data_IF_108602713505
#
_entry.id   IF_108602713505
#
_cell.length_a   1.000
_cell.length_b   1.000
_cell.length_c   1.000
_cell.angle_alpha   90.00
_cell.angle_beta   90.00
_cell.angle_gamma   90.00
#
_symmetry.space_group_name_H-M   'P 1'
#
loop_
_entity.id
_entity.type
_entity.pdbx_description
1 polymer ?
#
# COMPACT_ATOMS: atom_id res chain seq x y z
N UNK A 1 40.80 -21.18 63.11
CA UNK A 1 41.20 -20.55 61.60
C UNK A 1 39.47 -20.76 60.92
N UNK A 2 39.03 -19.50 60.82
CA UNK A 2 37.38 -18.91 60.51
C UNK A 2 37.67 -18.42 58.78
N UNK A 3 37.27 -19.28 58.46
CA UNK A 3 37.09 -19.42 57.14
C UNK A 3 35.88 -18.19 56.47
N UNK A 4 36.45 -16.96 56.25
CA UNK A 4 35.14 -16.31 55.35
C UNK A 4 34.89 -16.66 54.37
N UNK A 5 33.25 -16.81 54.52
CA UNK A 5 32.62 -17.16 52.99
C UNK A 5 32.21 -15.90 52.30
N UNK A 6 33.04 -15.39 51.27
CA UNK A 6 32.35 -14.11 51.06
C UNK A 6 31.23 -14.78 49.65
N UNK A 7 30.28 -14.40 50.03
CA UNK A 7 29.10 -14.36 48.80
C UNK A 7 28.85 -13.32 47.93
N UNK A 8 29.35 -13.60 46.48
CA UNK A 8 29.11 -12.68 45.24
C UNK A 8 27.89 -12.46 45.16
N UNK A 9 27.17 -11.58 45.60
CA UNK A 9 25.71 -11.51 44.74
C UNK A 9 25.99 -10.96 43.70
N UNK A 10 25.68 -11.93 42.12
CA UNK A 10 25.86 -11.25 41.28
C UNK A 10 24.33 -10.89 40.92
N UNK A 11 23.97 -9.29 41.37
CA UNK A 11 22.76 -9.06 40.63
C UNK A 11 22.99 -9.00 39.21
N UNK A 12 21.84 -9.67 38.55
CA UNK A 12 21.50 -10.01 37.03
C UNK A 12 20.67 -9.09 36.68
N UNK A 13 21.30 -7.93 36.43
CA UNK A 13 19.81 -6.87 36.01
C UNK A 13 19.23 -8.09 34.73
N UNK A 14 18.50 -8.26 34.66
CA UNK A 14 17.72 -8.63 33.21
C UNK A 14 16.88 -7.44 32.82
N UNK A 15 17.72 -6.56 31.96
CA UNK A 15 16.78 -6.05 31.16
C UNK A 15 15.90 -6.62 30.22
N UNK A 16 14.93 -6.86 30.83
CA UNK A 16 13.75 -6.74 29.92
C UNK A 16 13.48 -5.79 28.78
N UNK A 17 14.42 -6.46 27.59
CA UNK A 17 14.12 -5.18 26.31
C UNK A 17 12.38 -5.59 26.21
N UNK A 18 11.42 -4.70 26.56
CA UNK A 18 10.71 -4.56 26.37
C UNK A 18 10.30 -3.69 24.99
N UNK A 19 10.34 -4.49 23.81
CA UNK A 19 10.22 -3.44 22.55
C UNK A 19 9.31 -2.87 22.52
N UNK A 20 9.50 -1.53 22.41
CA UNK A 20 8.67 -0.58 22.72
C UNK A 20 7.82 -0.70 21.36
N UNK A 21 6.18 -0.31 21.53
CA UNK A 21 5.42 -0.30 20.51
C UNK A 21 6.03 0.92 19.30
N UNK A 22 6.13 0.12 17.85
CA UNK A 22 6.74 1.28 16.80
C UNK A 22 5.93 2.61 17.32
N UNK A 23 7.11 3.83 16.84
CA UNK A 23 5.71 4.98 16.80
C UNK A 23 5.33 5.20 15.51
N UNK A 24 6.55 4.73 14.41
CA UNK A 24 6.00 5.24 12.97
C UNK A 24 5.56 3.41 12.60
N UNK A 25 4.65 2.86 11.94
CA UNK A 25 4.54 1.92 11.20
C UNK A 25 4.31 2.40 9.43
N UNK A 26 4.99 2.08 8.66
CA UNK A 26 4.60 1.91 7.35
C UNK A 26 4.53 0.24 6.68
N UNK A 27 3.18 -0.18 6.29
CA UNK A 27 2.75 -1.50 5.56
C UNK A 27 2.59 -0.76 3.91
N UNK A 28 3.82 -1.80 3.52
CA UNK A 28 3.54 -1.20 2.26
C UNK A 28 3.32 -2.57 1.36
N UNK A 29 2.21 -3.09 0.48
CA UNK A 29 1.49 -3.96 -0.27
C UNK A 29 1.81 -3.65 -1.89
N UNK A 30 2.86 -4.80 -2.21
CA UNK A 30 2.51 -4.75 -3.86
C UNK A 30 1.83 -5.67 -4.35
N UNK A 31 0.01 -5.31 -4.85
CA UNK A 31 -0.82 -6.16 -4.88
C UNK A 31 -0.24 -6.95 -6.29
N UNK A 32 -0.04 -7.94 -6.64
CA UNK A 32 0.39 -9.08 -7.14
C UNK A 32 1.29 -9.19 -7.26
N UNK A 33 2.43 -9.02 -6.32
CA UNK A 33 3.75 -8.93 -6.56
C UNK A 33 4.13 -10.32 -5.63
N UNK A 34 4.83 -10.70 -6.39
CA UNK A 34 5.79 -11.87 -6.03
C UNK A 34 6.77 -11.90 -6.22
N UNK A 35 7.79 -12.81 -5.66
CA UNK A 35 9.14 -13.28 -6.31
C UNK A 35 9.92 -12.80 -7.62
N UNK A 36 8.39 -13.61 -8.53
CA UNK A 36 9.02 -12.85 -10.23
C UNK A 36 8.73 -11.73 -10.49
N UNK A 37 7.53 -10.67 -9.69
CA UNK A 37 7.88 -9.25 -10.14
C UNK A 37 9.15 -8.38 -9.49
N UNK A 38 9.59 -9.11 -8.72
CA UNK A 38 10.95 -8.06 -7.78
C UNK A 38 12.03 -8.78 -7.85
N UNK A 39 12.02 -10.31 -8.71
CA UNK A 39 13.21 -10.64 -9.16
C UNK A 39 13.77 -10.04 -10.61
N UNK A 40 12.81 -9.99 -12.07
CA UNK A 40 12.53 -9.40 -12.75
C UNK A 40 12.68 -8.09 -13.00
N UNK A 41 12.36 -7.43 -12.08
CA UNK A 41 12.77 -5.63 -11.79
C UNK A 41 14.19 -5.52 -11.23
N UNK A 42 14.61 -6.57 -10.24
CA UNK A 42 16.32 -6.28 -10.29
C UNK A 42 17.11 -6.41 -11.44
N UNK A 43 16.74 -7.36 -11.87
CA UNK A 43 17.28 -7.88 -13.47
C UNK A 43 17.44 -6.93 -14.38
N UNK A 44 16.37 -6.16 -14.44
CA UNK A 44 16.13 -5.22 -15.34
C UNK A 44 17.09 -3.84 -14.68
N UNK A 45 17.30 -3.47 -13.67
CA UNK A 45 17.64 -2.50 -12.86
C UNK A 45 19.16 -2.25 -12.46
N UNK A 46 19.36 -3.60 -12.37
CA UNK A 46 21.14 -4.15 -12.42
C UNK A 46 21.80 -4.12 -13.71
N UNK A 47 21.16 -4.32 -14.89
CA UNK A 47 21.36 -4.78 -16.59
C UNK A 47 21.58 -3.13 -16.66
N UNK A 48 20.45 -2.21 -16.69
CA UNK A 48 20.24 -1.89 -17.04
C UNK A 48 20.74 -0.38 -16.68
N UNK A 49 21.36 0.13 -15.29
CA UNK A 49 21.69 1.07 -14.60
C UNK A 49 23.41 0.32 -13.21
N UNK A 50 22.75 -0.96 -13.28
CA UNK A 50 23.96 -1.06 -12.35
C UNK A 50 23.86 -1.16 -10.90
N UNK A 51 22.16 -0.94 -10.59
CA UNK A 51 22.11 -0.86 -9.06
C UNK A 51 21.24 -1.78 -8.70
N UNK A 52 20.33 -1.83 -7.82
CA UNK A 52 20.22 -3.00 -6.58
C UNK A 52 18.89 -2.52 -6.24
N UNK A 53 17.42 -3.52 -6.34
CA UNK A 53 16.42 -3.12 -5.84
C UNK A 53 15.95 -2.94 -4.21
N UNK A 54 15.68 -1.79 -3.68
CA UNK A 54 16.08 -1.70 -2.22
C UNK A 54 15.07 -2.71 -1.30
N UNK A 55 14.07 -2.86 -1.93
CA UNK A 55 13.01 -4.30 -1.28
C UNK A 55 13.34 -5.62 -1.18
N UNK A 56 14.51 -5.80 -2.00
CA UNK A 56 15.04 -6.94 -1.52
C UNK A 56 16.36 -7.10 -0.97
N UNK A 57 16.87 -6.23 -0.35
CA UNK A 57 18.13 -5.77 0.14
C UNK A 57 17.81 -5.35 1.56
N UNK A 58 16.69 -5.25 2.11
CA UNK A 58 16.30 -5.30 3.26
C UNK A 58 17.12 -6.67 4.81
N UNK A 59 17.04 -5.93 5.73
CA UNK A 59 17.85 -7.04 6.60
C UNK A 59 16.50 -8.38 6.99
N UNK A 60 15.59 -8.37 7.16
CA UNK A 60 14.69 -9.35 7.27
C UNK A 60 13.85 -9.71 6.21
N UNK A 61 13.90 -10.89 5.56
CA UNK A 61 13.44 -11.52 5.14
C UNK A 61 12.43 -12.75 5.13
N UNK A 62 11.48 -13.37 4.53
CA UNK A 62 10.24 -14.05 4.94
C UNK A 62 9.41 -14.66 3.89
N UNK A 63 8.93 -15.73 4.00
CA UNK A 63 8.03 -16.42 2.94
C UNK A 63 7.25 -16.36 3.26
N UNK A 64 5.78 -15.65 2.59
CA UNK A 64 4.50 -16.24 3.15
C UNK A 64 3.33 -16.92 2.27
N UNK A 65 2.65 -17.59 2.26
CA UNK A 65 1.63 -18.54 1.56
C UNK A 65 0.38 -17.89 1.66
N UNK A 66 -0.08 -17.70 0.34
CA UNK A 66 -1.49 -16.88 0.61
C UNK A 66 -2.14 -17.68 -0.62
N UNK A 67 -3.53 -17.59 0.33
CA UNK A 67 -4.74 -18.08 0.30
C UNK A 67 -5.79 -17.59 0.68
N UNK A 68 -7.07 -17.84 0.27
CA UNK A 68 -8.29 -16.88 0.93
C UNK A 68 -8.79 -18.46 2.05
N UNK A 69 -9.72 -18.29 2.20
CA UNK A 69 -10.87 -19.48 3.48
C UNK A 69 -11.61 -20.39 2.35
N UNK A 70 -11.93 -19.72 1.02
CA UNK A 70 -12.76 -20.31 0.82
C UNK A 70 -11.84 -21.42 -1.07
N UNK A 71 -10.48 -20.88 -1.34
CA UNK A 71 -9.83 -20.72 -2.79
C UNK A 71 -8.42 -21.10 -2.33
N UNK A 72 -7.32 -21.65 -3.07
CA UNK A 72 -6.16 -22.25 -2.66
C UNK A 72 -5.62 -20.63 -3.32
N UNK A 73 -6.01 -20.26 -4.90
CA UNK A 73 -6.25 -18.74 -5.62
C UNK A 73 -7.02 -17.93 -4.95
N UNK A 74 -6.46 -16.77 -3.64
CA UNK A 74 -7.03 -15.58 -3.37
C UNK A 74 -7.17 -14.65 -4.41
N UNK A 75 -8.45 -13.31 -3.91
CA UNK A 75 -8.21 -12.03 -4.49
C UNK A 75 -7.67 -10.93 -4.07
N UNK A 76 -7.53 -9.87 -3.89
CA UNK A 76 -7.04 -8.56 -3.03
C UNK A 76 -7.80 -8.34 -2.10
N UNK A 77 -9.22 -8.76 -2.19
CA UNK A 77 -9.99 -8.26 -1.09
C UNK A 77 -9.29 -9.56 0.12
N UNK A 78 -10.17 -10.56 0.15
CA UNK A 78 -9.62 -11.86 0.83
C UNK A 78 -7.97 -11.59 1.62
N UNK A 79 -7.24 -11.30 0.31
CA UNK A 79 -5.55 -11.39 1.05
C UNK A 79 -5.41 -10.08 1.31
N UNK A 80 -5.81 -8.73 1.29
CA UNK A 80 -5.92 -7.20 2.00
C UNK A 80 -6.71 -7.68 3.26
N UNK A 81 -8.01 -8.39 3.16
CA UNK A 81 -8.20 -8.33 4.82
C UNK A 81 -7.61 -9.24 5.13
N UNK A 82 -6.83 -10.34 5.03
CA UNK A 82 -6.15 -11.50 5.66
C UNK A 82 -4.93 -10.55 6.73
N UNK A 83 -4.12 -9.86 5.45
CA UNK A 83 -3.02 -8.87 5.87
C UNK A 83 -3.53 -7.86 6.93
N UNK A 84 -4.70 -6.98 6.34
CA UNK A 84 -5.25 -5.90 7.57
C UNK A 84 -5.53 -6.60 8.87
N UNK A 85 -6.42 -7.63 8.79
CA UNK A 85 -7.13 -8.27 10.27
C UNK A 85 -6.77 -8.83 10.74
N UNK A 86 -5.51 -9.85 10.10
CA UNK A 86 -5.40 -10.81 11.02
C UNK A 86 -5.84 -12.00 10.77
N UNK A 87 -7.10 -12.63 9.86
CA UNK A 87 -8.04 -13.19 9.86
C UNK A 87 -8.24 -13.38 8.28
N UNK A 88 -8.60 -15.00 7.92
CA UNK A 88 -8.85 -15.34 6.36
C UNK A 88 -10.57 -14.99 6.38
N UNK A 89 -10.81 -14.46 4.99
CA UNK A 89 -11.68 -14.87 4.18
C UNK A 89 -12.33 -15.17 3.43
N UNK A 90 -13.36 -15.12 2.95
CA UNK A 90 -13.63 -15.78 1.58
C UNK A 90 -13.16 -14.65 0.10
N UNK A 91 -13.10 -14.89 -1.01
CA UNK A 91 -13.03 -14.20 -2.29
C UNK A 91 -13.86 -13.38 -2.53
N UNK A 92 -13.57 -12.05 -3.01
CA UNK A 92 -14.43 -10.71 -2.80
C UNK A 92 -14.65 -10.18 -1.48
N UNK A 93 -14.79 -10.64 -0.18
CA UNK A 93 -15.00 -9.73 1.10
C UNK A 93 -13.92 -9.14 1.58
N UNK A 94 -14.38 -7.60 2.12
CA UNK A 94 -13.32 -7.00 2.64
C UNK A 94 -13.93 -6.45 4.34
N UNK A 95 -12.98 -7.09 5.02
CA UNK A 95 -13.33 -6.61 6.31
C UNK A 95 -14.38 -7.58 6.95
N UNK A 96 -14.89 -8.58 6.32
CA UNK A 96 -15.94 -9.20 6.94
C UNK A 96 -15.10 -10.95 7.27
N UNK A 97 -15.74 -11.39 8.32
CA UNK A 97 -15.79 -12.82 8.29
C UNK A 97 -15.73 -13.55 6.99
N UNK A 98 -14.92 -14.83 6.79
CA UNK A 98 -15.39 -15.50 6.05
C UNK A 98 -17.08 -16.36 5.92
N UNK A 99 -18.23 -16.33 6.95
CA UNK A 99 -19.49 -16.78 7.06
C UNK A 99 -20.56 -15.28 6.30
N UNK A 100 -19.49 -14.19 6.50
CA UNK A 100 -20.34 -12.59 6.18
C UNK A 100 -21.35 -12.75 7.87
N UNK A 101 -20.86 -12.98 8.74
CA UNK A 101 -21.82 -12.61 9.82
C UNK A 101 -21.01 -11.26 11.21
N UNK A 102 -19.63 -11.12 11.06
CA UNK A 102 -18.98 -10.22 11.69
C UNK A 102 -18.06 -9.47 10.67
N UNK A 103 -18.24 -8.37 11.43
CA UNK A 103 -16.91 -7.15 10.59
C UNK A 103 -15.94 -7.94 11.66
N UNK A 104 -14.60 -7.42 11.12
CA UNK A 104 -13.34 -7.93 11.28
C UNK A 104 -12.30 -6.82 11.23
N UNK A 105 -11.86 -5.78 11.88
CA UNK A 105 -11.00 -5.01 12.28
C UNK A 105 -9.72 -4.95 11.63
N UNK A 106 -8.88 -3.69 11.70
CA UNK A 106 -7.93 -3.67 10.82
C UNK A 106 -6.55 -3.31 11.59
N UNK A 107 -5.39 -3.98 11.76
CA UNK A 107 -4.27 -3.09 12.14
C UNK A 107 -4.54 -1.28 12.21
N UNK A 108 -5.31 -0.71 11.32
CA UNK A 108 -5.16 0.79 11.23
C UNK A 108 -5.91 1.01 12.13
N UNK A 109 -7.44 0.32 12.05
CA UNK A 109 -8.20 0.30 13.34
C UNK A 109 -7.81 0.68 14.39
N UNK A 110 -7.03 -0.78 15.56
CA UNK A 110 -6.73 -0.48 16.05
C UNK A 110 -4.92 0.59 16.55
N UNK A 111 -4.65 1.16 15.19
CA UNK A 111 -3.71 2.03 15.49
C UNK A 111 -4.24 3.62 15.83
N UNK A 112 -5.81 3.27 15.04
CA UNK A 112 -6.60 4.62 15.50
C UNK A 112 -6.82 4.74 16.67
N UNK A 113 -7.12 3.28 17.44
CA UNK A 113 -7.80 3.70 18.54
C UNK A 113 -6.62 4.02 19.74
N UNK A 114 -5.43 3.60 19.38
CA UNK A 114 -4.14 3.51 20.35
C UNK A 114 -4.02 5.58 20.26
N UNK A 115 -4.46 5.94 19.44
CA UNK A 115 -4.30 7.46 18.80
C UNK A 115 -3.24 7.99 18.16
N UNK A 116 -3.24 6.68 17.39
CA UNK A 116 -1.81 7.28 16.13
C UNK A 116 -2.78 7.77 14.78
N UNK A 117 -2.54 8.43 14.37
CA UNK A 117 -2.90 9.13 12.95
C UNK A 117 -2.74 8.13 12.12
N UNK A 118 -3.70 7.83 10.58
CA UNK A 118 -3.88 7.07 9.69
C UNK A 118 -3.87 7.35 8.27
N UNK A 119 -2.97 7.40 7.68
CA UNK A 119 -3.23 7.39 6.36
C UNK A 119 -2.70 5.92 5.12
N UNK A 120 -3.92 6.13 4.12
CA UNK A 120 -4.11 4.86 3.49
C UNK A 120 -3.48 5.57 1.68
N UNK A 121 -2.89 5.23 1.26
CA UNK A 121 -2.22 5.45 0.00
C UNK A 121 -2.22 4.12 -1.31
N UNK A 122 -2.81 4.22 -2.26
CA UNK A 122 -2.73 3.64 -3.53
C UNK A 122 -2.39 4.37 -4.33
N UNK A 123 -1.79 3.31 -5.48
CA UNK A 123 -1.86 4.05 -7.41
C UNK A 123 -3.11 3.22 -7.98
N UNK A 124 -4.01 2.68 -6.91
CA UNK A 124 -5.20 2.46 -7.78
C UNK A 124 -6.58 3.55 -7.34
N UNK A 125 -7.66 2.64 -7.53
CA UNK A 125 -8.69 3.83 -6.87
C UNK A 125 -8.55 3.24 -5.21
N UNK A 126 -8.95 4.17 -4.90
CA UNK A 126 -8.88 4.22 -2.76
C UNK A 126 -10.23 3.42 -2.46
N UNK A 127 -11.01 3.60 -3.33
CA UNK A 127 -11.72 2.16 -2.72
C UNK A 127 -11.80 0.82 -3.35
N UNK A 128 -10.77 0.40 -4.06
CA UNK A 128 -9.93 -0.58 -4.36
C UNK A 128 -10.28 -1.25 -3.08
N UNK A 129 -9.86 -3.07 -3.43
CA UNK A 129 -10.04 -4.01 -2.32
C UNK A 129 -9.15 -3.75 -1.50
N UNK A 130 -7.81 -3.75 -1.79
CA UNK A 130 -6.78 -3.77 -0.69
C UNK A 130 -6.81 -2.28 0.16
N UNK A 131 -6.70 -1.38 -0.66
CA UNK A 131 -6.69 -0.54 0.57
C UNK A 131 -8.06 -0.28 1.58
N UNK A 132 -9.24 -0.73 0.81
CA UNK A 132 -10.53 -1.24 1.43
C UNK A 132 -10.41 -1.53 2.84
N UNK A 133 -9.82 -3.21 2.45
CA UNK A 133 -9.65 -3.75 3.72
C UNK A 133 -8.99 -2.80 4.98
N UNK A 134 -8.85 -2.06 4.75
CA UNK A 134 -8.18 -1.50 6.38
C UNK A 134 -9.18 -0.22 6.57
N UNK A 135 -10.74 -0.07 5.84
CA UNK A 135 -11.07 0.67 6.78
C UNK A 135 -13.13 -0.04 6.71
N UNK A 136 -13.41 -0.86 5.62
CA UNK A 136 -14.58 -1.32 5.12
C UNK A 136 -14.72 -2.26 5.10
N UNK A 137 -16.06 -3.00 5.77
CA UNK A 137 -17.03 -3.66 6.14
C UNK A 137 -17.67 -4.16 4.88
N UNK A 138 -17.07 -4.97 4.41
CA UNK A 138 -18.47 -5.23 2.98
C UNK A 138 -18.28 -6.97 2.25
N UNK A 139 -19.43 -7.25 2.32
CA UNK A 139 -19.95 -8.56 1.87
C UNK A 139 -19.25 -8.54 0.00
N UNK A 140 -19.08 -7.83 -0.78
CA UNK A 140 -18.79 -8.13 -2.13
C UNK A 140 -17.52 -6.52 -2.24
N UNK A 141 -16.38 -6.48 -2.88
CA UNK A 141 -15.37 -5.86 -3.08
C UNK A 141 -15.96 -4.74 -4.57
N UNK A 142 -17.05 -5.50 -5.18
CA UNK A 142 -17.61 -4.48 -5.87
C UNK A 142 -18.79 -3.32 -5.37
N UNK A 143 -18.97 -3.61 -4.65
CA UNK A 143 -20.07 -2.30 -3.14
C UNK A 143 -18.59 -1.01 -3.07
N UNK A 144 -18.14 -0.25 -4.63
CA UNK A 144 -17.64 0.33 -4.39
C UNK A 144 -18.17 1.92 -3.94
N UNK A 145 -19.23 2.19 -4.13
CA UNK A 145 -20.02 3.26 -3.51
C UNK A 145 -20.07 3.47 -1.68
N UNK A 146 -20.80 2.17 -1.77
CA UNK A 146 -20.84 1.67 -0.04
C UNK A 146 -19.41 2.01 0.47
N UNK A 147 -18.33 1.26 0.01
CA UNK A 147 -16.86 1.50 0.39
C UNK A 147 -16.43 2.86 0.61
N UNK A 148 -16.76 3.76 -0.68
CA UNK A 148 -16.50 5.31 0.08
C UNK A 148 -17.26 5.51 1.09
N UNK A 149 -18.15 5.20 1.08
CA UNK A 149 -19.20 5.83 2.25
C UNK A 149 -18.23 5.27 4.23
N UNK A 150 -17.98 3.76 3.90
CA UNK A 150 -16.73 3.12 4.74
C UNK A 150 -15.84 4.06 4.92
N UNK A 151 -14.74 4.65 3.85
CA UNK A 151 -13.60 5.42 4.00
C UNK A 151 -13.82 7.02 4.72
N UNK A 152 -14.88 7.42 4.49
CA UNK A 152 -15.77 8.69 5.51
C UNK A 152 -15.63 8.22 7.12
N UNK A 153 -16.39 7.33 6.73
CA UNK A 153 -16.71 6.66 8.38
C UNK A 153 -15.93 6.46 9.45
N UNK A 154 -14.67 5.44 8.67
CA UNK A 154 -13.38 5.35 9.26
C UNK A 154 -12.66 6.44 10.05
N UNK A 155 -13.02 7.67 9.23
CA UNK A 155 -12.86 8.92 10.02
C UNK A 155 -11.25 9.13 9.93
N UNK A 156 -10.75 8.39 8.97
CA UNK A 156 -8.82 8.61 9.29
C UNK A 156 -8.50 9.78 8.72
N UNK A 157 -6.96 9.91 8.86
CA UNK A 157 -6.58 11.33 8.22
C UNK A 157 -6.39 11.52 6.84
N UNK A 158 -6.07 10.51 6.68
CA UNK A 158 -4.96 10.57 5.16
C UNK A 158 -5.10 9.70 4.30
N UNK A 159 -5.85 10.19 3.04
CA UNK A 159 -6.35 9.19 1.83
C UNK A 159 -5.98 9.85 0.88
N UNK A 160 -4.66 9.17 -0.20
CA UNK A 160 -4.32 9.67 -1.15
C UNK A 160 -4.08 8.69 -2.40
N UNK A 161 -3.84 8.88 -3.54
CA UNK A 161 -3.69 8.72 -4.81
C UNK A 161 -4.60 8.38 -5.78
N UNK A 162 -5.20 7.29 -6.24
CA UNK A 162 -6.02 7.13 -6.97
C UNK A 162 -6.90 7.43 -6.79
N UNK A 163 -8.75 8.01 -7.72
CA UNK A 163 -9.86 8.30 -7.27
C UNK A 163 -10.92 7.80 -7.05
N UNK A 164 -11.77 7.98 -5.82
CA UNK A 164 -13.04 6.78 -5.25
C UNK A 164 -14.01 6.44 -7.62
N UNK A 165 -13.74 5.31 -6.53
CA UNK A 165 -14.42 4.18 -7.89
C UNK A 165 -15.76 4.93 -7.70
N UNK A 166 -16.79 5.13 -8.24
CA UNK A 166 -18.30 5.07 -8.85
C UNK A 166 -18.55 5.90 -7.37
N UNK A 167 -18.03 7.26 -7.39
CA UNK A 167 -18.51 8.14 -6.14
C UNK A 167 -19.77 8.92 -6.66
N UNK A 168 -20.48 8.88 -7.09
CA UNK A 168 -21.66 8.99 -7.67
C UNK A 168 -22.91 8.19 -8.40
N UNK A 169 -22.88 6.77 -7.16
CA UNK A 169 -24.02 5.86 -7.89
C UNK A 169 -25.30 5.85 -7.56
N UNK A 170 -25.94 6.43 -8.09
CA UNK A 170 -27.60 6.81 -7.84
C UNK A 170 -28.22 5.60 -7.93
N UNK A 171 -27.77 4.30 -8.06
CA UNK A 171 -28.80 3.13 -8.06
C UNK A 171 -27.63 2.47 -6.84
N UNK A 172 -27.03 3.12 -6.49
CA UNK A 172 -26.98 2.32 -5.15
C UNK A 172 -28.21 2.27 -4.04
N UNK A 173 -28.31 1.43 -3.35
CA UNK A 173 -29.67 1.57 -2.31
C UNK A 173 -29.28 2.47 -1.05
N UNK A 174 -27.92 2.92 -1.07
CA UNK A 174 -27.09 3.57 0.26
C UNK A 174 -26.84 4.77 -0.35
N UNK A 175 -26.92 5.13 -1.53
CA UNK A 175 -26.99 6.20 -2.29
C UNK A 175 -27.15 7.57 -1.18
N UNK A 176 -26.39 8.58 -0.71
CA UNK A 176 -26.85 9.86 -0.15
C UNK A 176 -25.85 11.04 -0.96
N UNK A 177 -25.64 10.76 -1.94
CA UNK A 177 -25.14 12.11 -2.78
C UNK A 177 -23.48 11.66 -2.95
N UNK A 178 -22.92 12.60 -3.75
CA UNK A 178 -21.25 12.51 -4.06
C UNK A 178 -20.29 12.06 -3.19
N UNK A 179 -19.66 11.08 -3.35
CA UNK A 179 -18.88 10.65 -2.04
C UNK A 179 -17.81 12.01 -1.60
N UNK A 180 -16.89 12.43 -2.42
CA UNK A 180 -16.29 13.69 -2.00
C UNK A 180 -17.11 14.57 -1.85
N UNK A 181 -18.22 15.53 -1.52
CA UNK A 181 -19.32 16.57 -1.43
C UNK A 181 -19.29 15.63 0.24
N UNK A 182 -19.99 14.31 0.48
CA UNK A 182 -20.19 13.97 2.03
C UNK A 182 -18.98 14.12 2.61
N UNK A 183 -18.15 13.80 2.27
CA UNK A 183 -16.52 13.22 3.05
C UNK A 183 -15.94 15.15 3.03
N UNK A 184 -16.16 16.21 2.21
CA UNK A 184 -16.10 17.70 2.65
C UNK A 184 -16.83 18.06 4.13
N UNK A 185 -18.23 17.24 3.87
CA UNK A 185 -19.16 17.95 4.59
C UNK A 185 -19.22 16.89 6.22
N UNK A 186 -18.58 15.88 6.26
CA UNK A 186 -18.17 15.26 7.71
C UNK A 186 -16.50 15.82 7.90
N UNK A 187 -15.87 17.11 6.78
CA UNK A 187 -15.02 17.53 7.62
C UNK A 187 -13.65 17.28 6.94
N UNK A 188 -13.58 16.51 6.10
CA UNK A 188 -12.68 16.30 5.09
C UNK A 188 -12.38 17.82 3.79
N UNK A 189 -10.61 18.30 4.10
CA UNK A 189 -10.28 18.53 3.37
C UNK A 189 -10.06 17.92 1.94
N UNK A 190 -10.93 18.20 0.71
CA UNK A 190 -10.58 17.38 -0.43
C UNK A 190 -10.02 17.73 -1.43
N UNK A 191 -8.89 17.26 -1.72
CA UNK A 191 -7.87 18.23 -2.63
C UNK A 191 -7.82 17.58 -3.83
N UNK A 192 -8.19 18.05 -5.25
CA UNK A 192 -8.56 17.68 -6.48
C UNK A 192 -7.18 18.10 -7.34
N UNK A 193 -6.61 19.21 -7.30
CA UNK A 193 -5.26 19.39 -8.13
C UNK A 193 -4.35 19.16 -7.52
N UNK A 194 -2.82 19.46 -8.68
CA UNK A 194 -1.54 19.44 -8.53
C UNK A 194 -1.16 20.63 -7.30
N UNK A 195 -1.58 22.03 -7.82
CA UNK A 195 -1.36 23.42 -6.84
C UNK A 195 -1.87 22.79 -5.27
N UNK A 196 -3.25 22.45 -5.16
CA UNK A 196 -3.46 22.52 -3.99
C UNK A 196 -3.18 21.24 -3.30
N UNK A 197 -2.60 20.18 -3.87
CA UNK A 197 -1.96 18.92 -3.28
C UNK A 197 -0.58 19.37 -3.03
N UNK A 198 0.18 20.31 -3.58
CA UNK A 198 1.16 21.01 -3.05
C UNK A 198 1.58 21.99 -2.12
N UNK A 199 0.43 22.54 -1.81
CA UNK A 199 0.09 23.58 -0.60
C UNK A 199 -0.07 23.28 0.34
N UNK A 200 -0.75 21.88 0.56
CA UNK A 200 -0.74 21.05 1.55
C UNK A 200 0.47 21.06 2.28
N UNK A 201 0.16 21.55 3.81
CA UNK A 201 1.85 21.65 4.92
C UNK A 201 1.17 21.58 6.18
N UNK A 202 2.01 21.00 7.15
CA UNK A 202 2.01 20.47 8.27
C UNK A 202 1.58 21.44 9.27
N UNK A 203 2.24 23.12 9.08
CA UNK A 203 1.63 23.98 9.76
C UNK A 203 0.20 24.54 9.28
N UNK A 204 -0.48 24.22 8.45
CA UNK A 204 -1.86 24.77 8.05
C UNK A 204 -3.23 23.60 7.87
N UNK A 205 -1.93 22.13 7.80
CA UNK A 205 -3.18 21.03 7.22
C UNK A 205 -2.74 19.62 8.87
N UNK A 206 -1.73 20.06 9.47
CA UNK A 206 -1.12 18.61 10.17
C UNK A 206 -2.80 18.23 11.24
N UNK A 207 -3.80 18.90 11.38
CA UNK A 207 -4.90 18.98 12.08
C UNK A 207 -6.05 18.55 10.95
N UNK A 208 -6.35 18.73 10.00
CA UNK A 208 -7.01 18.51 9.06
C UNK A 208 -7.12 16.73 8.14
N UNK A 209 -8.68 16.50 8.58
CA UNK A 209 -8.49 15.17 7.80
C UNK A 209 -8.36 15.19 6.06
N UNK A 210 -7.64 14.62 5.36
CA UNK A 210 -7.48 14.78 3.65
C UNK A 210 -7.88 13.81 2.91
N UNK A 211 -8.21 13.88 2.35
CA UNK A 211 -8.45 13.14 0.76
C UNK A 211 -7.98 14.14 -0.53
N UNK A 212 -6.71 13.36 -0.99
CA UNK A 212 -5.92 13.85 -1.75
C UNK A 212 -6.23 12.76 -3.07
N UNK A 213 -7.23 12.41 -3.57
CA UNK A 213 -7.67 11.26 -4.74
C UNK A 213 -8.25 11.57 -5.53
N UNK A 214 -7.75 11.44 -7.14
CA UNK A 214 -8.21 11.38 -8.29
C UNK A 214 -7.45 13.21 -8.72
N UNK A 215 -6.06 13.30 -7.97
CA UNK A 215 -5.95 14.27 -9.00
C UNK A 215 -5.25 14.04 -10.01
N UNK A 216 -4.95 12.81 -10.34
CA UNK A 216 -3.86 12.48 -12.07
C UNK A 216 -5.05 12.02 -13.39
N UNK A 217 -6.41 12.41 -12.25
CA UNK A 217 -7.74 11.69 -13.37
C UNK A 217 -8.63 10.80 -12.37
N UNK A 218 -9.94 10.71 -13.16
CA UNK A 218 -10.62 9.99 -12.43
C UNK A 218 -11.21 8.49 -12.13
N UNK A 219 -9.84 7.73 -12.26
CA UNK A 219 -9.47 6.57 -11.91
C UNK A 219 -8.26 6.48 -10.97
N UNK A 220 -7.37 5.50 -11.84
CA UNK A 220 -6.01 4.83 -11.17
C UNK A 220 -5.27 6.17 -11.43
N UNK A 221 -4.00 5.98 -10.76
CA UNK A 221 -2.81 7.06 -11.16
C UNK A 221 -2.34 6.46 -12.37
N UNK A 222 -2.10 7.53 -13.24
CA UNK A 222 -1.42 7.00 -14.63
C UNK A 222 -0.06 6.02 -13.89
N UNK A 223 0.39 5.26 -14.70
CA UNK A 223 1.43 4.31 -14.86
C UNK A 223 2.43 4.80 -14.76
N UNK A 224 3.38 4.17 -14.04
CA UNK A 224 4.54 5.36 -14.00
C UNK A 224 5.71 5.60 -15.46
N UNK A 225 5.49 4.43 -16.16
CA UNK A 225 6.13 4.69 -17.63
C UNK A 225 5.21 5.64 -18.61
N UNK A 226 3.91 6.17 -18.21
CA UNK A 226 2.84 7.53 -18.71
C UNK A 226 2.80 8.37 -18.04
N UNK A 227 3.40 8.99 -16.71
CA UNK A 227 3.57 9.78 -16.40
C UNK A 227 4.79 10.28 -16.11
N UNK A 228 5.04 11.43 -16.75
CA UNK A 228 6.08 12.11 -17.23
C UNK A 228 6.27 13.48 -16.31
N UNK A 229 5.01 14.02 -15.63
CA UNK A 229 4.74 15.56 -15.24
C UNK A 229 4.21 15.31 -13.86
N UNK A 230 3.38 14.12 -13.80
CA UNK A 230 2.26 13.91 -12.67
C UNK A 230 2.91 13.85 -11.25
N UNK A 231 1.74 13.56 -10.42
CA UNK A 231 2.39 12.82 -8.90
C UNK A 231 2.92 11.74 -8.81
N UNK A 232 3.85 11.04 -8.23
CA UNK A 232 3.90 9.94 -8.29
C UNK A 232 3.30 9.88 -6.88
N UNK A 233 3.87 8.12 -6.83
CA UNK A 233 3.19 7.33 -5.53
C UNK A 233 4.17 8.03 -4.36
N UNK A 234 5.42 8.13 -4.77
CA UNK A 234 6.20 9.18 -3.45
C UNK A 234 6.06 10.11 -3.14
N UNK A 235 5.45 11.27 -4.32
CA UNK A 235 5.27 12.33 -3.37
C UNK A 235 3.71 12.38 -2.56
N UNK A 236 3.01 10.82 -2.80
CA UNK A 236 1.77 10.97 -2.02
C UNK A 236 2.36 10.56 -0.45
N UNK A 237 3.36 9.55 -0.48
CA UNK A 237 3.78 9.19 0.86
C UNK A 237 4.97 10.04 1.80
N UNK A 238 5.56 10.91 0.97
CA UNK A 238 6.39 12.18 1.58
C UNK A 238 5.33 13.25 1.86
N UNK A 239 3.99 13.45 1.64
CA UNK A 239 3.02 14.41 1.99
C UNK A 239 2.73 13.56 3.21
N UNK A 240 2.14 12.06 2.96
CA UNK A 240 1.74 11.76 3.90
C UNK A 240 2.71 11.40 5.28
N UNK A 241 3.71 11.14 5.46
CA UNK A 241 4.76 11.53 6.67
C UNK A 241 4.46 12.95 7.10
N UNK A 242 4.56 14.02 6.08
CA UNK A 242 4.46 15.42 6.59
C UNK A 242 3.44 15.75 7.25
N UNK A 243 2.01 15.29 7.06
CA UNK A 243 0.59 15.39 7.80
C UNK A 243 0.50 15.05 8.80
N UNK A 244 1.35 13.32 9.19
CA UNK A 244 0.72 12.67 10.00
C UNK A 244 1.42 12.77 11.09
N UNK A 245 3.02 13.02 10.81
CA UNK A 245 3.72 13.17 11.91
C UNK A 245 3.24 14.04 13.22
N UNK A 246 3.20 13.44 14.30
CA UNK A 246 2.51 13.79 15.71
C UNK A 246 3.50 13.08 16.67
N UNK A 247 3.25 13.67 18.23
CA UNK A 247 3.79 12.57 19.03
C UNK A 247 2.98 11.66 19.34
N UNK A 248 2.03 11.48 18.71
CA UNK A 248 1.61 9.40 18.78
C UNK A 248 2.25 9.18 17.72
N UNK A 249 2.68 9.36 16.63
CA UNK A 249 2.66 9.00 15.36
C UNK A 249 2.01 8.40 14.56
N UNK A 250 2.42 7.76 13.60
CA UNK A 250 1.15 7.05 13.21
C UNK A 250 1.16 5.65 12.02
N UNK A 251 0.17 5.35 11.69
CA UNK A 251 -0.01 4.13 10.62
C UNK A 251 -0.05 4.43 9.07
N UNK A 252 0.63 4.23 8.31
CA UNK A 252 0.50 4.30 7.22
C UNK A 252 0.83 3.17 6.00
N UNK A 253 -0.32 2.86 4.98
CA UNK A 253 -0.38 1.62 4.41
C UNK A 253 -0.41 2.08 2.84
N UNK A 254 0.46 1.91 2.52
CA UNK A 254 1.17 2.12 1.05
C UNK A 254 0.99 1.39 -0.04
N UNK A 255 0.01 1.55 -0.98
CA UNK A 255 0.03 0.08 -1.79
C UNK A 255 0.30 0.50 -3.45
N UNK A 256 0.93 -0.44 -4.09
CA UNK A 256 1.37 -0.43 -5.25
C UNK A 256 0.41 -1.48 -6.06
N UNK A 257 -0.65 -0.82 -5.98
CA UNK A 257 -1.96 -1.64 -7.14
C UNK A 257 -1.76 -1.56 -8.33
N UNK A 258 -0.93 -0.89 -8.97
CA UNK A 258 -0.65 -0.64 -10.45
C UNK A 258 0.03 -1.67 -10.85
N UNK A 259 0.73 -2.65 -9.72
CA UNK A 259 1.50 -3.78 -10.32
C UNK A 259 0.79 -4.79 -11.06
N UNK A 260 -0.13 -5.47 -10.07
CA UNK A 260 -1.42 -6.13 -10.26
C UNK A 260 -2.18 -5.95 -11.93
N UNK A 261 -2.64 -5.08 -11.72
CA UNK A 261 -3.43 -4.24 -12.93
C UNK A 261 -2.95 -4.42 -14.42
N UNK A 262 -1.16 -3.91 -14.29
CA UNK A 262 -0.79 -4.46 -16.07
C UNK A 262 0.27 -6.00 -15.43
N UNK A 263 -0.12 -7.17 -14.49
CA UNK A 263 0.29 -8.49 -14.45
C UNK A 263 -0.78 -9.12 -15.42
N UNK A 264 -2.29 -8.71 -15.15
CA UNK A 264 -3.10 -8.90 -15.67
C UNK A 264 -3.12 -8.51 -17.02
N UNK A 265 -2.47 -7.23 -17.60
CA UNK A 265 -2.42 -6.92 -19.36
C UNK A 265 -1.35 -7.72 -19.39
N UNK A 266 -0.77 -8.36 -18.90
CA UNK A 266 0.41 -9.13 -19.27
C UNK A 266 1.62 -8.29 -20.08
N UNK A 267 1.43 -6.74 -19.25
CA UNK A 267 2.30 -5.82 -20.01
C UNK A 267 3.54 -6.07 -18.96
N UNK A 268 5.21 -6.84 -19.26
CA UNK A 268 6.41 -7.05 -18.66
C UNK A 268 6.67 -5.35 -18.33
N UNK A 269 6.87 -4.64 -18.89
CA UNK A 269 7.45 -3.75 -18.91
C UNK A 269 6.54 -2.77 -17.86
N UNK A 270 5.71 -2.28 -18.12
CA UNK A 270 4.59 -1.82 -17.46
C UNK A 270 5.04 -2.23 -15.85
N UNK A 271 5.27 -3.53 -15.79
CA UNK A 271 5.15 -4.20 -14.29
C UNK A 271 6.10 -4.07 -13.52
N UNK A 272 7.40 -4.16 -14.74
CA UNK A 272 8.84 -3.54 -13.41
C UNK A 272 8.78 -2.29 -13.55
N UNK A 273 8.40 -1.31 -14.45
CA UNK A 273 8.10 0.42 -13.79
C UNK A 273 7.26 0.54 -12.56
N UNK A 274 6.05 -0.27 -12.34
CA UNK A 274 5.42 0.09 -11.32
C UNK A 274 6.59 -0.95 -9.81
N UNK A 275 6.68 -1.47 -10.00
CA UNK A 275 7.44 -2.28 -8.84
C UNK A 275 8.96 -1.21 -8.64
N UNK A 276 9.37 -0.52 -9.95
CA UNK A 276 9.82 0.44 -9.46
C UNK A 276 9.54 1.85 -8.52
N UNK A 277 8.63 2.19 -9.01
CA UNK A 277 7.75 3.43 -8.72
C UNK A 277 7.53 3.04 -7.16
N UNK A 278 7.33 1.63 -7.16
CA UNK A 278 6.57 0.83 -5.59
C UNK A 278 8.01 1.01 -4.89
N UNK A 279 9.38 0.33 -5.19
CA UNK A 279 10.59 0.59 -4.77
C UNK A 279 10.72 1.80 -4.38
N UNK A 280 10.71 2.86 -4.74
CA UNK A 280 10.80 4.06 -4.56
C UNK A 280 10.06 4.57 -2.96
N UNK A 281 9.00 4.40 -3.49
CA UNK A 281 7.68 4.96 -2.64
C UNK A 281 8.42 4.26 -1.36
N UNK A 282 8.87 3.01 -1.09
CA UNK A 282 9.49 2.56 -0.19
C UNK A 282 10.78 3.16 0.27
N UNK A 283 11.62 3.57 -0.64
CA UNK A 283 12.96 4.06 -0.39
C UNK A 283 12.79 5.76 0.47
N UNK A 284 11.84 6.17 0.01
CA UNK A 284 10.68 7.63 1.30
C UNK A 284 10.85 7.30 2.43
N UNK A 285 10.21 6.41 2.84
CA UNK A 285 10.03 5.36 4.23
C UNK A 285 11.61 4.70 4.62
N UNK A 286 12.26 4.58 3.88
CA UNK A 286 13.44 3.61 4.64
C UNK A 286 14.34 4.77 4.63
N UNK A 287 14.14 6.16 4.69
CA UNK A 287 14.70 7.19 4.95
C UNK A 287 14.73 8.16 5.60
N UNK A 288 12.92 8.13 5.72
CA UNK A 288 12.32 8.41 7.51
C UNK A 288 13.11 7.82 8.40
N UNK A 289 13.09 6.23 8.01
CA UNK A 289 13.26 5.34 9.31
C UNK A 289 14.78 5.82 9.58
N UNK A 290 15.81 5.91 9.11
CA UNK A 290 17.47 6.14 8.89
C UNK A 290 17.30 7.34 9.89
N UNK A 291 16.76 7.94 10.17
CA UNK A 291 16.65 9.78 10.77
C UNK A 291 16.15 9.18 12.28
N UNK A 292 14.76 8.22 12.16
CA UNK A 292 14.01 7.18 13.58
C UNK A 292 14.43 5.43 13.82
N UNK A 293 15.66 5.33 13.90
CA UNK A 293 15.93 3.84 13.56
C UNK A 293 14.93 3.24 14.79
N UNK A 294 15.13 4.07 16.07
CA UNK A 294 14.41 2.85 17.35
C UNK A 294 12.40 2.97 16.88
N UNK A 295 12.44 3.53 16.18
CA UNK A 295 10.99 4.30 16.65
C UNK A 295 10.21 3.43 15.29
N UNK A 296 10.93 3.29 14.22
CA UNK A 296 10.43 2.68 12.69
C UNK A 296 10.10 1.47 12.45
N UNK A 297 8.77 0.89 12.05
CA UNK A 297 8.75 -0.32 11.83
C UNK A 297 8.74 -0.30 10.14
N UNK A 298 8.67 -0.95 8.90
CA UNK A 298 8.61 -0.72 7.70
C UNK A 298 8.28 -2.27 7.43
N UNK A 299 7.27 -2.63 7.03
CA UNK A 299 7.07 -4.00 6.41
C UNK A 299 6.64 -4.09 5.29
N UNK A 300 7.12 -4.60 4.30
CA UNK A 300 6.83 -4.86 3.02
C UNK A 300 6.98 -6.30 2.52
N UNK A 301 5.27 -6.31 1.94
CA UNK A 301 4.86 -7.53 1.23
C UNK A 301 3.98 -7.56 0.03
N UNK A 302 3.85 -9.07 -0.75
CA UNK A 302 3.01 -8.55 -1.82
C UNK A 302 1.66 -9.45 -1.19
N UNK A 303 0.30 -9.25 -2.13
CA UNK A 303 -0.73 -9.86 -1.13
C UNK A 303 -0.94 -11.66 -2.00
N UNK A 304 -0.70 -11.41 -3.24
CA UNK A 304 -0.82 -12.65 -4.23
C UNK A 304 0.78 -12.70 -5.44
N UNK A 305 0.40 -13.86 -6.14
CA UNK A 305 0.87 -13.52 -7.46
C UNK A 305 0.31 -13.41 -8.57
N UNK A 306 0.48 -12.38 -9.54
CA UNK A 306 -0.14 -12.63 -10.67
C UNK A 306 0.32 -12.40 -12.09
N UNK A 307 0.21 -12.97 -12.89
CA UNK A 307 0.71 -13.19 -14.27
C UNK A 307 1.75 -13.47 -14.71
N UNK A 308 2.43 -14.87 -13.50
CA UNK A 308 3.67 -15.39 -13.78
C UNK A 308 4.54 -15.31 -14.80
N UNK A 309 5.39 -13.89 -14.45
CA UNK A 309 6.02 -13.30 -15.16
C UNK A 309 7.61 -13.94 -14.61
N UNK A 310 8.18 -14.75 -16.04
CA UNK A 310 9.50 -15.31 -15.72
C UNK A 310 10.80 -14.68 -16.52
N UNK A 311 11.87 -15.13 -15.81
CA UNK A 311 13.32 -14.46 -16.95
C UNK A 311 13.42 -15.38 -18.15
N UNK A 312 12.66 -16.99 -17.97
CA UNK A 312 13.02 -17.40 -18.90
C UNK A 312 11.94 -18.56 -19.47
N UNK A 313 11.98 -18.85 -20.35
CA UNK A 313 11.15 -19.91 -21.19
C UNK A 313 11.52 -21.26 -21.78
N UNK A 314 11.44 -22.24 -22.12
CA UNK A 314 11.74 -23.60 -22.64
C UNK A 314 12.32 -22.96 -24.00
N UNK A 315 13.80 -23.23 -24.61
CA UNK A 315 13.97 -23.16 -25.70
C UNK A 315 14.89 -21.74 -25.89
N UNK A 316 14.88 -20.72 -24.68
CA UNK A 316 16.08 -20.07 -24.75
C UNK A 316 17.36 -20.15 -24.93
N UNK A 317 17.53 -21.05 -24.57
CA UNK A 317 19.07 -21.41 -24.45
C UNK A 317 20.03 -20.68 -23.06
N UNK A 318 19.36 -20.60 -22.14
CA UNK A 318 20.08 -19.38 -21.39
C UNK A 318 20.04 -18.18 -21.55
N UNK A 319 19.48 -17.52 -22.39
CA UNK A 319 19.50 -16.64 -22.95
C UNK A 319 18.21 -15.80 -22.48
N UNK A 320 18.92 -14.11 -21.85
CA UNK A 320 17.70 -13.28 -21.55
C UNK A 320 18.05 -11.70 -22.30
N UNK A 321 17.16 -11.28 -22.57
CA UNK A 321 17.13 -10.13 -23.21
C UNK A 321 16.35 -8.60 -22.10
N UNK A 322 16.28 -8.73 -21.08
CA UNK A 322 15.33 -8.37 -20.31
C UNK A 322 15.57 -6.85 -20.27
N UNK A 323 16.81 -6.06 -20.50
CA UNK A 323 17.69 -4.65 -20.75
C UNK A 323 16.48 -4.08 -22.43
N UNK A 324 15.87 -4.75 -22.99
CA UNK A 324 15.29 -4.59 -23.84
C UNK A 324 13.57 -4.21 -23.38
N UNK A 325 13.33 -4.28 -22.71
CA UNK A 325 11.74 -4.20 -22.32
C UNK A 325 12.36 -2.42 -21.63
N UNK A 326 13.37 -2.36 -21.64
CA UNK A 326 13.45 -0.15 -21.51
C UNK A 326 13.10 0.42 -23.25
N UNK A 327 12.93 -0.93 -24.55
CA UNK A 327 12.59 0.00 -25.29
C UNK A 327 10.75 0.47 -25.18
N UNK A 328 10.69 -0.15 -24.51
CA UNK A 328 9.14 0.29 -24.06
C UNK A 328 8.66 2.28 -23.55
N UNK A 329 8.09 2.80 -24.42
CA UNK A 329 8.00 3.98 -24.01
C UNK A 329 6.28 4.35 -23.14
N UNK A 330 5.46 3.59 -23.27
CA UNK A 330 4.29 3.33 -22.90
C UNK A 330 3.67 2.39 -22.57
N UNK A 331 2.87 2.21 -21.54
CA UNK A 331 1.88 0.96 -21.33
C UNK A 331 1.11 0.55 -22.40
N UNK A 332 0.74 -0.92 -22.52
CA UNK A 332 -0.63 -1.31 -23.22
C UNK A 332 -1.53 -0.36 -23.04
N UNK A 333 -2.43 -0.08 -22.24
CA UNK A 333 -3.16 0.61 -21.93
C UNK A 333 -3.37 1.86 -22.76
N UNK A 334 -2.43 2.62 -23.08
CA UNK A 334 -1.92 3.75 -23.50
C UNK A 334 -1.86 3.33 -25.15
N UNK A 335 -1.38 2.51 -25.73
CA UNK A 335 -1.27 2.13 -27.08
C UNK A 335 -2.82 1.88 -27.53
N UNK A 336 -3.34 0.70 -26.68
CA UNK A 336 -5.33 0.43 -26.95
C UNK A 336 -5.75 1.73 -27.14
N UNK A 337 -5.42 2.41 -26.17
CA UNK A 337 -6.19 4.33 -26.28
C UNK A 337 -5.82 4.91 -27.92
N UNK A 338 -4.35 4.97 -28.30
CA UNK A 338 -3.99 5.35 -29.39
C UNK A 338 -4.71 4.67 -30.50
N UNK A 339 -4.92 3.48 -30.56
CA UNK A 339 -5.47 2.80 -31.85
C UNK A 339 -7.23 2.66 -31.99
N UNK A 340 -7.76 3.27 -30.62
CA UNK A 340 -9.37 3.64 -31.09
C UNK A 340 -9.90 4.85 -31.70
#
# INVERSE_FOLDING_TARGET
MRSKLIAVLSFLFVFSLMAENPKYVFLFIGDGMSSPQRSMTEAFLKKTKGEALLINHLPVNAATKTSSANALVTDSAASGTAIACGEKTNNGRIGMSADNTRKIYSCAYEAKQAGKKIGIITSVTINHATPASFYGHRASRNEYYEIGLDLIDSGYDYFAGGAVASPNNEKSPAYKGNIYELAAKAGYKVVKTREDFRALSRENDANNKVIACGIEGPGYMPNYIDNHDGLLLTDFVKKGIELLDNPKGFFMMCEGGAIDVNCHANDAATVIFETLAFNDAVKVAYEFAQKHPQETLIVITGDHETGALTLGFANTGFRENIDKLALQKCSFGKVKDKLK
#
